data_IF_737461631983
#
_entry.id   IF_737461631983
#
_cell.length_a   1.000
_cell.length_b   1.000
_cell.length_c   1.000
_cell.angle_alpha   90.00
_cell.angle_beta   90.00
_cell.angle_gamma   90.00
#
_symmetry.space_group_name_H-M   'P 1'
#
loop_
_entity.id
_entity.type
_entity.pdbx_description
1 polymer ?
#
# COMPACT_ATOMS: atom_id res chain seq x y z
N UNK A 1 -16.21 12.73 34.71
CA UNK A 1 -15.30 11.55 34.45
C UNK A 1 -15.76 11.09 33.10
N UNK A 2 -14.49 10.94 32.16
CA UNK A 2 -14.53 10.93 30.44
C UNK A 2 -15.88 11.02 29.98
N UNK A 3 -15.75 11.90 29.26
CA UNK A 3 -16.65 11.83 28.16
C UNK A 3 -16.08 11.11 26.98
N UNK A 4 -17.09 10.09 26.90
CA UNK A 4 -16.21 8.91 25.29
C UNK A 4 -16.96 9.38 24.45
N UNK A 5 -16.33 10.15 23.90
CA UNK A 5 -16.41 10.61 22.04
C UNK A 5 -16.31 9.17 21.38
N UNK A 6 -16.88 8.70 21.02
CA UNK A 6 -16.93 7.46 20.18
C UNK A 6 -16.35 7.77 18.80
N UNK A 7 -14.73 7.54 18.59
CA UNK A 7 -14.44 7.63 17.55
C UNK A 7 -15.35 7.63 16.39
N UNK A 8 -15.67 8.80 15.78
CA UNK A 8 -16.12 8.47 14.14
C UNK A 8 -15.08 7.90 13.19
N UNK A 9 -15.47 6.81 12.98
CA UNK A 9 -14.36 6.58 12.05
C UNK A 9 -14.91 6.52 10.70
N UNK A 10 -13.99 7.35 9.78
CA UNK A 10 -14.42 7.50 8.71
C UNK A 10 -14.61 6.48 7.53
N UNK A 11 -15.23 5.59 6.79
CA UNK A 11 -15.11 4.76 6.05
C UNK A 11 -14.05 5.24 4.90
N UNK A 12 -12.90 4.79 4.66
CA UNK A 12 -11.89 4.95 3.47
C UNK A 12 -12.33 4.32 2.58
N UNK A 13 -12.78 3.41 2.55
CA UNK A 13 -13.19 2.23 1.49
C UNK A 13 -13.20 2.64 -0.09
N UNK A 14 -12.69 2.25 -1.21
CA UNK A 14 -12.99 2.74 -2.96
C UNK A 14 -13.06 1.40 -3.43
N UNK A 15 -13.96 1.96 -4.40
CA UNK A 15 -13.94 0.92 -6.15
C UNK A 15 -13.07 1.68 -6.84
N UNK A 16 -12.18 1.41 -7.40
CA UNK A 16 -11.05 1.61 -7.83
C UNK A 16 -11.18 0.81 -9.87
N UNK A 17 -12.43 0.75 -10.79
CA UNK A 17 -12.30 0.14 -11.56
C UNK A 17 -13.16 -1.37 -11.09
N UNK A 18 -12.55 -2.16 -11.38
CA UNK A 18 -12.92 -3.51 -10.83
C UNK A 18 -12.41 -3.94 -9.44
N UNK A 19 -11.32 -3.20 -8.67
CA UNK A 19 -11.10 -3.67 -7.37
C UNK A 19 -11.66 -2.90 -6.45
N UNK A 20 -11.77 -3.65 -5.34
CA UNK A 20 -12.10 -2.92 -4.16
C UNK A 20 -11.04 -2.55 -3.28
N UNK A 21 -10.83 -1.58 -2.76
CA UNK A 21 -9.55 -1.57 -1.49
C UNK A 21 -10.23 -0.79 -0.26
N UNK A 22 -9.41 -1.51 1.04
CA UNK A 22 -9.63 -0.97 2.46
C UNK A 22 -9.36 0.74 2.29
N UNK A 23 -8.74 1.39 1.62
CA UNK A 23 -8.62 2.93 1.73
C UNK A 23 -8.04 3.17 0.16
N UNK A 24 -7.65 4.45 -0.15
CA UNK A 24 -6.93 4.81 -0.84
C UNK A 24 -5.64 4.86 -0.90
N UNK A 25 -4.82 4.55 0.03
CA UNK A 25 -3.67 4.79 -0.04
C UNK A 25 -2.63 3.55 -0.43
N UNK A 26 -2.11 3.84 -1.63
CA UNK A 26 -1.06 2.86 -2.31
C UNK A 26 -0.08 3.57 -2.37
N UNK A 27 1.10 2.36 -2.21
CA UNK A 27 2.80 2.86 -2.30
C UNK A 27 2.72 3.06 -4.25
N UNK A 28 4.08 3.77 -3.95
CA UNK A 28 3.98 4.57 -5.54
C UNK A 28 4.70 2.89 -6.46
N UNK A 29 4.97 2.87 -7.59
CA UNK A 29 5.85 1.88 -8.49
C UNK A 29 7.39 1.92 -7.74
N UNK A 30 7.70 0.97 -7.56
CA UNK A 30 9.60 0.75 -7.62
C UNK A 30 9.72 1.54 -6.13
N UNK A 31 8.60 2.16 -5.45
CA UNK A 31 9.50 2.42 -4.07
C UNK A 31 9.46 1.81 -2.83
N UNK A 32 8.58 0.60 -3.04
CA UNK A 32 8.25 -0.46 -1.92
C UNK A 32 8.66 -1.70 -2.57
N UNK A 33 9.81 -2.00 -3.40
CA UNK A 33 10.24 -3.30 -4.07
C UNK A 33 8.53 -4.55 -4.64
N UNK A 34 8.74 -5.33 -4.11
CA UNK A 34 7.56 -6.23 -3.33
C UNK A 34 6.87 -6.15 -2.39
N UNK A 35 7.57 -5.40 -1.21
CA UNK A 35 6.42 -5.07 -0.16
C UNK A 35 7.07 -6.05 1.35
N UNK A 36 7.65 -7.26 0.93
CA UNK A 36 8.09 -8.03 1.99
C UNK A 36 9.33 -6.97 2.38
N UNK A 37 10.26 -6.26 2.37
CA UNK A 37 11.20 -5.40 2.57
C UNK A 37 10.64 -4.61 4.19
N UNK A 38 9.14 -4.53 3.77
CA UNK A 38 8.76 -2.83 4.75
C UNK A 38 7.65 -4.11 5.47
N UNK A 39 8.18 -5.61 5.75
CA UNK A 39 6.87 -5.92 6.62
C UNK A 39 7.36 -5.79 8.15
N UNK A 40 8.83 -5.63 8.19
CA UNK A 40 9.50 -4.98 10.22
C UNK A 40 9.27 -3.53 10.71
N UNK A 41 8.81 -2.86 9.27
CA UNK A 41 8.34 -1.38 9.40
C UNK A 41 6.76 -1.03 9.57
N UNK A 42 5.82 -1.70 8.93
CA UNK A 42 4.30 -1.45 9.07
C UNK A 42 3.74 -3.04 8.32
N UNK A 43 2.09 -2.85 8.85
CA UNK A 43 1.52 -3.89 8.95
C UNK A 43 0.55 -3.54 7.52
N UNK A 44 1.50 -4.47 6.36
CA UNK A 44 1.12 -4.13 4.72
C UNK A 44 -0.61 -4.15 4.66
N UNK A 45 -1.31 -5.03 5.81
CA UNK A 45 -3.02 -4.68 5.56
C UNK A 45 -3.27 -3.35 5.77
N UNK A 46 -2.45 -2.65 6.39
CA UNK A 46 -3.00 -1.17 6.17
C UNK A 46 -3.02 0.10 5.43
N UNK A 47 -2.30 -0.86 4.28
CA UNK A 47 -2.19 -0.35 2.83
C UNK A 47 -3.31 -0.82 1.94
N UNK A 48 -3.88 0.67 1.31
CA UNK A 48 -5.39 -0.15 0.07
C UNK A 48 -4.51 -1.23 -1.01
N UNK A 49 -3.27 -0.69 -1.40
CA UNK A 49 -2.46 -1.63 -2.27
C UNK A 49 -0.81 -1.39 -2.90
N UNK A 50 -0.39 -2.06 -3.02
CA UNK A 50 0.97 -2.06 -3.52
C UNK A 50 1.44 -1.93 -5.31
N UNK A 51 2.02 -1.24 -5.53
CA UNK A 51 2.34 -1.59 -6.67
C UNK A 51 3.83 -1.65 -6.95
N UNK A 52 4.14 -2.90 -6.77
CA UNK A 52 5.18 -3.39 -7.01
C UNK A 52 6.44 -2.98 -8.08
N UNK A 53 7.79 -2.94 -8.05
CA UNK A 53 8.68 -2.68 -8.86
C UNK A 53 8.23 -3.48 -10.61
N UNK A 54 8.41 -2.43 -11.73
CA UNK A 54 8.13 -2.86 -12.84
C UNK A 54 8.96 -4.07 -12.92
N UNK A 55 8.06 -5.34 -13.95
CA UNK A 55 8.25 -6.49 -14.36
C UNK A 55 9.13 -6.54 -15.61
N UNK A 56 10.13 -6.73 -16.07
CA UNK A 56 10.34 -6.90 -17.76
C UNK A 56 10.32 -8.40 -18.03
N UNK A 57 10.16 -8.68 -19.14
CA UNK A 57 10.19 -10.01 -19.91
C UNK A 57 11.23 -10.43 -19.53
N UNK A 58 12.49 -10.36 -19.74
CA UNK A 58 13.70 -10.33 -19.22
C UNK A 58 14.52 -10.13 -17.98
N UNK A 59 15.20 -10.19 -17.20
CA UNK A 59 15.69 -9.95 -16.11
C UNK A 59 16.86 -8.67 -16.31
N UNK A 60 17.01 -7.48 -15.77
CA UNK A 60 17.83 -6.52 -15.68
C UNK A 60 18.03 -6.25 -13.96
N UNK A 61 20.03 -5.94 -14.51
CA UNK A 61 20.65 -5.18 -13.35
C UNK A 61 20.28 -4.29 -12.94
N UNK A 62 19.82 -3.03 -14.03
CA UNK A 62 19.64 -1.74 -13.33
C UNK A 62 20.77 -0.78 -14.44
N UNK A 63 20.74 0.31 -13.72
CA UNK A 63 21.64 1.32 -14.12
C UNK A 63 23.06 1.42 -12.92
N UNK A 64 23.98 1.76 -12.94
CA UNK A 64 25.50 1.91 -12.49
C UNK A 64 24.79 2.64 -11.45
N UNK A 65 25.41 3.03 -10.07
CA UNK A 65 25.07 4.35 -9.21
C UNK A 65 25.89 5.33 -9.37
#
# INVERSE_FOLDING_TARGET
MMNSESEKNVDLSIKLGRVSLNNPVLVAAGTFGFGEEYTALINLNKLGGIITKTVTLEPRKGNPP
#
